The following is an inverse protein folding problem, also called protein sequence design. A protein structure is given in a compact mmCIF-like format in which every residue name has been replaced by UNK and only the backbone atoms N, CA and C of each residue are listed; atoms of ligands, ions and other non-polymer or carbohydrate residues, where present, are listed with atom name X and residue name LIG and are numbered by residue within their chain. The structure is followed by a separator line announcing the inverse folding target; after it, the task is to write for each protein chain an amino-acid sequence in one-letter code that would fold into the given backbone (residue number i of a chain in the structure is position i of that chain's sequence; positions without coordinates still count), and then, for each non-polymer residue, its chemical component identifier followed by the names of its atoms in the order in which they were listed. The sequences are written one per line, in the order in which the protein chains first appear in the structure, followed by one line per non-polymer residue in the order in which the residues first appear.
data_IF_344289667118
#
_entry.id   IF_344289667118
#
_cell.length_a   1.000
_cell.length_b   1.000
_cell.length_c   1.000
_cell.angle_alpha   90.00
_cell.angle_beta   90.00
_cell.angle_gamma   90.00
#
_symmetry.space_group_name_H-M   'P 1'
#
loop_
_entity.id
_entity.type
_entity.pdbx_description
1 polymer ?
#
# COMPACT_ATOMS: atom_id res chain seq x y z
N UNK A 1 -23.00 -15.62 -2.24
CA UNK A 1 -22.03 -14.86 -2.37
C UNK A 1 -20.65 -15.79 -3.56
N UNK A 2 -19.85 -14.80 -4.01
CA UNK A 2 -19.16 -15.58 -5.12
C UNK A 2 -17.70 -16.48 -4.34
N UNK A 3 -17.90 -17.13 -4.83
CA UNK A 3 -16.61 -18.49 -4.42
C UNK A 3 -15.16 -17.62 -4.91
N UNK A 4 -13.90 -18.08 -3.88
CA UNK A 4 -12.45 -17.29 -3.50
C UNK A 4 -12.44 -17.67 -5.34
N UNK A 5 -12.14 -18.25 -5.85
CA UNK A 5 -11.64 -18.73 -7.58
C UNK A 5 -12.02 -18.01 -8.17
N UNK A 6 -13.99 -18.00 -8.34
CA UNK A 6 -14.54 -16.92 -9.00
C UNK A 6 -14.36 -15.78 -9.05
N UNK A 7 -13.88 -15.04 -8.15
CA UNK A 7 -13.41 -13.51 -7.47
C UNK A 7 -11.86 -13.44 -7.96
N UNK A 8 -11.31 -14.11 -7.71
CA UNK A 8 -10.04 -13.99 -8.68
C UNK A 8 -9.65 -14.22 -9.99
N UNK A 9 -10.24 -14.31 -10.46
CA UNK A 9 -10.52 -14.88 -12.21
C UNK A 9 -11.41 -14.16 -12.71
N UNK A 10 -12.64 -13.42 -12.02
CA UNK A 10 -13.04 -12.46 -11.95
C UNK A 10 -11.72 -10.90 -11.80
N UNK A 11 -11.31 -10.91 -11.08
CA UNK A 11 -10.33 -9.61 -10.96
C UNK A 11 -8.97 -10.00 -12.51
N UNK A 12 -8.72 -11.24 -12.71
CA UNK A 12 -8.02 -11.34 -13.34
C UNK A 12 -8.59 -10.59 -14.86
N UNK A 13 -9.93 -11.11 -14.65
CA UNK A 13 -10.48 -10.23 -16.45
C UNK A 13 -10.46 -8.83 -16.26
N UNK A 14 -10.69 -8.48 -15.11
CA UNK A 14 -11.10 -6.93 -15.07
C UNK A 14 -9.48 -6.13 -15.45
N UNK A 15 -8.62 -6.45 -15.06
CA UNK A 15 -7.30 -6.49 -15.47
C UNK A 15 -7.00 -6.43 -17.34
N UNK A 16 -7.36 -7.37 -17.28
CA UNK A 16 -7.50 -7.81 -18.78
C UNK A 16 -8.00 -6.56 -20.05
N UNK A 17 -9.08 -6.74 -19.06
CA UNK A 17 -9.82 -5.40 -19.83
C UNK A 17 -9.74 -4.35 -19.56
N UNK A 18 -9.22 -4.02 -18.45
CA UNK A 18 -8.43 -2.43 -18.15
C UNK A 18 -7.57 -2.29 -19.45
N UNK A 19 -6.38 -3.32 -19.39
CA UNK A 19 -5.17 -3.07 -20.65
C UNK A 19 -5.69 -3.04 -21.81
N UNK A 20 -6.77 -4.19 -22.46
CA UNK A 20 -7.39 -4.06 -23.86
C UNK A 20 -7.99 -2.33 -24.40
N UNK A 21 -9.01 -2.03 -23.13
CA UNK A 21 -9.66 -0.73 -22.91
C UNK A 21 -9.19 0.43 -23.23
N UNK A 22 -8.11 0.62 -21.74
CA UNK A 22 -7.70 1.54 -21.56
C UNK A 22 -6.34 2.18 -21.60
N UNK A 23 -5.36 1.10 -22.62
CA UNK A 23 -3.56 1.11 -22.61
C UNK A 23 -3.67 2.04 -24.06
N UNK A 24 -4.83 2.15 -25.19
CA UNK A 24 -4.59 2.68 -26.72
C UNK A 24 -3.18 1.43 -26.67
N UNK A 25 -2.96 0.47 -26.42
CA UNK A 25 -1.72 0.03 -27.03
C UNK A 25 -2.45 -1.26 -28.05
N UNK A 26 -1.32 -1.53 -29.24
CA UNK A 26 -1.53 -3.01 -30.22
C UNK A 26 -1.80 -4.42 -29.22
N UNK A 27 -3.00 -4.83 -29.23
CA UNK A 27 -3.00 -6.38 -28.21
C UNK A 27 -1.76 -7.19 -28.52
N UNK A 28 -0.88 -7.22 -29.57
CA UNK A 28 0.30 -7.99 -30.09
C UNK A 28 1.16 -7.50 -28.70
N UNK A 29 1.22 -6.03 -28.14
CA UNK A 29 1.85 -5.75 -27.11
C UNK A 29 1.68 -5.77 -26.02
N UNK A 30 0.46 -6.63 -25.53
CA UNK A 30 -0.01 -7.07 -24.14
C UNK A 30 0.56 -8.39 -24.17
N UNK A 31 1.47 -8.41 -22.78
CA UNK A 31 1.07 -9.70 -22.38
C UNK A 31 0.46 -10.45 -22.28
N UNK A 32 0.21 -12.00 -21.74
CA UNK A 32 -0.58 -12.40 -20.97
C UNK A 32 -1.17 -12.40 -19.74
N UNK A 33 -2.02 -11.77 -18.91
CA UNK A 33 -2.54 -11.46 -17.72
C UNK A 33 -2.24 -12.57 -16.99
N UNK A 34 -0.99 -12.20 -15.85
CA UNK A 34 -1.36 -13.37 -15.16
C UNK A 34 -1.96 -13.28 -14.01
N UNK A 35 -2.09 -14.72 -13.26
CA UNK A 35 -2.82 -15.11 -12.09
C UNK A 35 -2.83 -14.03 -10.79
N UNK A 36 -3.75 -13.86 -10.48
CA UNK A 36 -4.56 -12.85 -8.96
C UNK A 36 -4.08 -13.75 -7.91
N UNK A 37 -2.84 -13.23 -7.46
CA UNK A 37 -2.36 -13.75 -5.84
C UNK A 37 -3.62 -13.59 -4.57
N UNK A 38 -3.86 -14.60 -3.97
CA UNK A 38 -4.84 -14.43 -3.27
C UNK A 38 -4.34 -13.97 -2.03
N UNK A 39 -5.33 -13.18 -1.30
CA UNK A 39 -4.87 -13.06 0.37
C UNK A 39 -4.97 -14.00 1.19
N UNK A 40 -3.97 -14.28 1.37
CA UNK A 40 -4.14 -15.11 2.58
C UNK A 40 -5.02 -15.55 3.62
N UNK A 41 -6.09 -14.41 4.03
CA UNK A 41 -7.39 -14.38 5.06
C UNK A 41 -8.25 -13.64 3.85
N UNK A 42 -9.55 -14.21 4.13
CA UNK A 42 -10.94 -13.33 2.87
C UNK A 42 -11.37 -12.51 4.25
N UNK A 43 -11.42 -12.65 5.60
CA UNK A 43 -12.15 -12.36 6.65
C UNK A 43 -10.90 -11.37 7.14
N UNK A 44 -11.23 -10.94 8.56
CA UNK A 44 -10.00 -10.80 9.77
C UNK A 44 -9.06 -10.32 9.59
N UNK A 45 -8.65 -9.71 7.94
CA UNK A 45 -7.47 -9.30 7.34
C UNK A 45 -6.98 -7.43 7.22
N UNK A 46 -7.86 -6.90 7.44
CA UNK A 46 -8.16 -5.61 7.49
C UNK A 46 -7.97 -4.68 8.83
N UNK A 47 -6.27 -3.73 9.05
CA UNK A 47 -5.77 -3.60 10.07
C UNK A 47 -6.41 -1.80 10.69
N UNK A 48 -6.94 -1.79 9.41
CA UNK A 48 -7.94 -0.18 9.77
C UNK A 48 -9.38 -0.07 9.52
N UNK A 49 -10.23 0.60 10.73
CA UNK A 49 -11.53 1.02 9.89
C UNK A 49 -11.88 2.07 10.17
N UNK A 50 -12.98 3.02 9.63
CA UNK A 50 -13.01 4.47 9.86
C UNK A 50 -14.65 4.62 9.43
N UNK A 51 -15.36 3.60 10.84
CA UNK A 51 -16.82 3.91 10.76
C UNK A 51 -17.37 5.40 11.03
N UNK A 52 -18.45 5.97 10.87
CA UNK A 52 -19.10 6.96 11.04
C UNK A 52 -20.64 7.45 11.37
N UNK A 53 -20.68 8.33 11.77
CA UNK A 53 -22.28 8.50 12.22
C UNK A 53 -22.51 10.02 11.96
N UNK A 54 -23.57 10.12 11.86
CA UNK A 54 -24.68 11.52 11.27
C UNK A 54 -24.42 12.41 12.47
N UNK A 55 -24.80 13.57 12.18
CA UNK A 55 -25.01 14.23 13.27
C UNK A 55 -25.79 15.94 13.05
N UNK A 56 -26.09 16.31 14.04
CA UNK A 56 -26.91 17.87 13.65
C UNK A 56 -26.60 18.66 13.24
N UNK A 57 -26.58 18.87 12.42
CA UNK A 57 -26.18 20.49 11.68
C UNK A 57 -25.62 21.69 12.06
N UNK A 58 -26.94 21.76 13.37
CA UNK A 58 -26.14 23.21 14.16
C UNK A 58 -26.51 22.37 15.64
N UNK A 59 -26.06 23.26 16.86
CA UNK A 59 -26.39 22.51 18.14
C UNK A 59 -26.11 21.77 18.82
N UNK A 60 -25.00 20.55 18.52
CA UNK A 60 -24.95 19.50 19.03
C UNK A 60 -25.80 18.64 19.22
N UNK A 61 -25.12 17.11 19.85
CA UNK A 61 -26.26 16.20 20.62
C UNK A 61 -26.86 16.69 21.65
N UNK A 62 -27.67 16.70 22.23
CA UNK A 62 -29.03 17.06 23.38
C UNK A 62 -28.14 15.86 24.19
N UNK A 63 -28.06 16.04 25.87
CA UNK A 63 -28.21 15.03 26.80
C UNK A 63 -29.23 13.90 26.50
N UNK A 64 -29.17 12.97 26.24
CA UNK A 64 -30.12 11.68 26.35
C UNK A 64 -30.70 12.00 25.05
N UNK A 65 -30.26 12.43 23.79
CA UNK A 65 -30.56 11.75 22.68
C UNK A 65 -30.01 10.31 22.08
N UNK A 66 -30.97 10.31 21.05
CA UNK A 66 -30.92 8.55 20.86
C UNK A 66 -29.78 8.45 20.40
N UNK A 67 -28.76 7.07 20.29
CA UNK A 67 -27.28 6.66 19.82
C UNK A 67 -27.47 7.23 18.26
N UNK A 68 -26.98 7.38 17.07
CA UNK A 68 -27.47 7.75 15.83
C UNK A 68 -26.71 6.31 15.39
N UNK A 69 -27.24 6.24 14.24
CA UNK A 69 -26.46 4.89 13.30
C UNK A 69 -24.89 4.78 12.95
N UNK A 70 -24.24 4.21 13.61
CA UNK A 70 -22.45 3.77 13.46
C UNK A 70 -22.17 2.84 12.71
N UNK A 71 -21.70 3.32 11.14
CA UNK A 71 -21.06 2.54 10.51
C UNK A 71 -20.69 3.29 9.05
N UNK A 72 -20.90 2.32 8.12
CA UNK A 72 -20.25 3.09 6.57
C UNK A 72 -21.70 3.77 5.95
N UNK A 73 -21.60 4.21 4.99
CA UNK A 73 -22.56 4.64 4.22
C UNK A 73 -23.16 3.63 3.28
N UNK A 74 -24.41 3.77 3.11
CA UNK A 74 -24.64 2.29 2.21
C UNK A 74 -24.36 2.99 0.82
N UNK A 75 -23.95 2.00 -0.04
CA UNK A 75 -23.78 2.30 -1.21
C UNK A 75 -24.95 3.05 -2.48
N UNK A 76 -24.33 3.94 -2.94
CA UNK A 76 -25.34 4.34 -3.63
C UNK A 76 -26.57 5.44 -2.91
N UNK A 77 -26.47 5.17 -1.59
CA UNK A 77 -27.24 6.21 -0.73
C UNK A 77 -26.45 7.15 0.14
N UNK A 78 -26.88 8.25 0.75
CA UNK A 78 -26.58 9.14 1.74
C UNK A 78 -26.23 9.03 2.99
N UNK A 79 -27.26 7.38 3.24
CA UNK A 79 -27.22 7.84 5.02
C UNK A 79 -26.44 6.74 5.17
N UNK A 80 -26.12 6.68 6.58
CA UNK A 80 -24.94 5.72 7.66
C UNK A 80 -25.97 4.49 7.60
N UNK A 81 -25.24 3.04 7.39
CA UNK A 81 -25.37 1.89 7.76
C UNK A 81 -25.31 1.61 9.11
N UNK A 82 -26.00 1.40 10.36
CA UNK A 82 -25.46 1.06 11.68
C UNK A 82 -24.94 -0.46 11.40
N UNK A 83 -23.95 -0.55 11.62
CA UNK A 83 -23.47 -2.44 12.10
C UNK A 83 -22.81 -2.34 13.15
N UNK A 84 -22.64 -3.29 13.97
CA UNK A 84 -22.31 -4.12 15.01
C UNK A 84 -20.82 -4.46 15.13
N UNK A 85 -21.00 -4.86 13.81
CA UNK A 85 -19.10 -5.70 13.72
C UNK A 85 -19.20 -5.48 12.05
N UNK A 86 -17.79 -5.79 11.91
CA UNK A 86 -17.12 -5.37 10.41
C UNK A 86 -16.60 -6.89 10.44
N UNK A 87 -16.21 -7.90 10.16
CA UNK A 87 -15.71 -9.00 9.80
C UNK A 87 -14.83 -9.43 8.78
N UNK A 88 -14.37 -7.92 7.85
CA UNK A 88 -13.37 -7.81 7.42
C UNK A 88 -12.02 -7.55 8.25
N UNK A 89 -12.47 -6.79 9.31
CA UNK A 89 -11.38 -6.10 10.17
C UNK A 89 -10.84 -6.97 11.42
N UNK A 90 -9.71 -7.10 11.51
CA UNK A 90 -9.07 -8.00 12.47
C UNK A 90 -9.57 -7.75 13.89
N UNK A 91 -9.16 -8.50 14.95
CA UNK A 91 -10.27 -8.89 15.94
C UNK A 91 -9.34 -7.55 16.98
N UNK A 92 -8.39 -7.13 16.59
CA UNK A 92 -8.35 -5.42 17.34
C UNK A 92 -8.91 -4.83 16.93
N UNK A 93 -8.90 -4.38 15.74
CA UNK A 93 -10.01 -3.28 15.16
C UNK A 93 -11.48 -3.39 15.39
N UNK A 94 -11.94 -4.74 15.23
CA UNK A 94 -13.54 -4.96 15.75
C UNK A 94 -13.64 -4.87 17.13
N UNK A 95 -12.68 -5.33 18.37
CA UNK A 95 -13.09 -5.18 19.59
C UNK A 95 -12.92 -3.27 19.96
N UNK A 96 -11.70 -2.84 18.95
CA UNK A 96 -11.95 -1.84 19.36
C UNK A 96 -13.27 -0.80 18.48
N UNK A 97 -13.81 -1.24 17.54
CA UNK A 97 -15.41 -0.70 17.22
C UNK A 97 -16.25 -0.78 18.38
N UNK A 98 -16.13 -2.01 19.08
CA UNK A 98 -17.52 -2.32 19.94
C UNK A 98 -17.40 -1.29 20.93
N UNK A 99 -16.25 -0.94 21.52
CA UNK A 99 -15.42 -0.10 22.87
C UNK A 99 -15.55 1.15 22.06
N UNK A 100 -15.53 1.66 20.55
CA UNK A 100 -16.01 2.95 20.31
C UNK A 100 -17.42 3.22 20.29
N UNK A 101 -18.37 2.51 19.60
CA UNK A 101 -19.59 1.99 20.12
C UNK A 101 -20.24 2.56 21.57
N UNK A 102 -19.39 2.00 22.57
CA UNK A 102 -19.67 2.66 24.41
C UNK A 102 -19.41 3.50 23.97
N UNK A 103 -18.12 4.00 23.86
CA UNK A 103 -17.81 5.73 24.27
C UNK A 103 -18.50 6.54 23.16
N UNK A 104 -19.38 6.27 22.25
CA UNK A 104 -20.00 7.37 21.27
C UNK A 104 -21.44 7.15 22.27
N UNK A 105 -21.62 6.29 22.90
CA UNK A 105 -23.70 5.83 23.45
C UNK A 105 -23.35 6.98 24.98
N UNK A 106 -22.24 6.88 25.37
CA UNK A 106 -22.08 7.50 26.90
C UNK A 106 -21.49 9.56 26.64
N UNK A 107 -21.13 9.34 25.53
CA UNK A 107 -20.18 10.77 25.34
C UNK A 107 -20.85 11.10 24.29
N UNK A 108 -21.72 11.29 23.65
CA UNK A 108 -22.58 11.80 22.69
C UNK A 108 -22.60 13.41 22.55
N UNK A 109 -22.63 13.70 23.94
CA UNK A 109 -23.31 14.91 24.27
C UNK A 109 -22.58 15.89 23.92
N UNK A 110 -20.79 15.11 24.31
CA UNK A 110 -19.63 15.99 23.78
C UNK A 110 -19.12 16.38 22.62
N UNK A 111 -20.43 15.26 21.40
CA UNK A 111 -20.02 15.60 19.94
C UNK A 111 -20.83 16.90 19.35
N UNK A 112 -20.59 17.64 18.63
CA UNK A 112 -20.48 19.10 17.92
C UNK A 112 -21.77 18.67 16.41
N UNK A 113 -21.00 17.64 15.78
CA UNK A 113 -21.52 17.12 14.51
C UNK A 113 -21.34 15.67 14.49
N UNK A 114 -21.75 14.73 13.97
CA UNK A 114 -21.33 13.75 13.78
C UNK A 114 -19.92 13.67 13.20
N UNK A 115 -19.20 12.35 13.27
CA UNK A 115 -17.88 12.13 13.58
C UNK A 115 -17.21 10.29 12.25
N UNK A 116 -15.87 10.83 12.05
CA UNK A 116 -15.51 9.65 12.03
C UNK A 116 -14.62 8.91 12.98
N UNK A 117 -14.89 7.84 13.09
CA UNK A 117 -14.03 7.14 14.44
C UNK A 117 -12.60 6.41 13.73
N UNK A 118 -11.78 6.57 14.21
CA UNK A 118 -10.30 5.91 13.62
C UNK A 118 -10.06 4.07 14.61
N UNK A 119 -10.09 3.67 13.56
CA UNK A 119 -9.86 2.33 14.53
C UNK A 119 -9.03 1.52 13.89
N UNK A 120 -7.15 1.69 13.80
CA UNK A 120 -6.28 1.19 13.48
C UNK A 120 -5.50 0.13 14.51
N UNK A 121 -5.24 -0.95 13.73
CA UNK A 121 -4.31 -1.96 14.54
C UNK A 121 -2.96 -1.48 14.67
N UNK A 122 -2.01 -1.70 16.12
CA UNK A 122 -0.73 -1.67 16.22
C UNK A 122 -0.79 -3.37 16.69
N UNK A 123 1.03 -3.37 16.70
CA UNK A 123 1.00 -4.84 16.98
C UNK A 123 2.62 -4.76 17.62
N UNK A 124 2.30 -5.25 19.00
CA UNK A 124 3.65 -5.52 19.91
C UNK A 124 4.04 -6.79 19.20
N UNK A 125 5.16 -6.72 19.19
CA UNK A 125 6.21 -7.80 18.64
C UNK A 125 7.24 -8.36 19.93
N UNK A 126 6.98 -9.56 19.92
CA UNK A 126 8.18 -10.46 21.30
C UNK A 126 8.83 -11.35 20.51
N UNK A 127 10.14 -11.21 20.27
CA UNK A 127 11.05 -12.10 19.53
C UNK A 127 11.26 -13.19 20.36
N UNK A 128 11.66 -14.46 19.88
CA UNK A 128 11.85 -16.08 20.83
C UNK A 128 13.11 -16.14 20.45
N UNK A 129 14.25 -16.00 21.03
CA UNK A 129 15.46 -16.47 21.17
C UNK A 129 15.34 -18.04 21.15
N UNK A 130 16.02 -18.76 20.20
CA UNK A 130 16.25 -20.43 20.01
C UNK A 130 18.01 -20.47 19.93
N UNK A 131 18.20 -21.68 20.90
CA UNK A 131 19.90 -21.95 20.81
C UNK A 131 20.05 -22.75 19.80
N UNK A 132 20.68 -22.63 18.82
CA UNK A 132 21.06 -23.77 18.08
C UNK A 132 22.69 -23.55 17.74
N UNK A 133 23.24 -24.79 18.21
CA UNK A 133 24.53 -24.97 18.12
C UNK A 133 25.23 -23.79 18.82
N UNK A 134 24.86 -23.83 19.90
CA UNK A 134 25.28 -22.73 20.90
C UNK A 134 25.66 -21.09 20.35
N UNK A 135 24.72 -21.15 19.36
CA UNK A 135 24.80 -19.51 18.87
C UNK A 135 22.88 -19.42 19.22
N UNK A 136 22.62 -18.27 19.61
CA UNK A 136 20.80 -17.66 19.62
C UNK A 136 20.60 -17.41 18.02
N UNK A 137 19.18 -18.07 18.05
CA UNK A 137 19.09 -17.64 16.40
C UNK A 137 17.54 -17.28 16.69
N UNK A 138 17.00 -16.35 16.17
CA UNK A 138 15.47 -16.08 16.24
C UNK A 138 14.51 -16.58 15.12
N UNK A 139 14.01 -17.55 15.38
CA UNK A 139 13.07 -18.29 14.95
C UNK A 139 11.55 -17.65 14.70
N UNK A 140 11.09 -17.36 16.06
CA UNK A 140 10.15 -17.00 16.00
C UNK A 140 9.48 -16.04 16.95
N UNK A 141 8.62 -15.40 16.44
CA UNK A 141 7.68 -13.83 17.42
C UNK A 141 6.40 -14.64 17.94
N UNK A 142 6.08 -13.31 18.19
CA UNK A 142 4.71 -13.35 19.16
C UNK A 142 4.07 -12.66 19.17
N UNK A 143 3.13 -11.64 18.44
CA UNK A 143 2.53 -10.74 18.38
C UNK A 143 1.21 -10.22 19.27
N UNK A 144 1.00 -9.14 19.53
CA UNK A 144 -0.66 -8.77 20.33
C UNK A 144 -0.68 -7.67 19.84
N UNK A 145 -2.00 -7.72 19.42
CA UNK A 145 -2.76 -6.65 18.43
C UNK A 145 -3.64 -6.00 19.16
N UNK A 146 -3.38 -4.79 19.00
CA UNK A 146 -4.19 -4.13 19.79
C UNK A 146 -4.96 -2.44 18.88
N UNK A 147 -6.44 -1.91 19.27
CA UNK A 147 -6.43 -1.32 18.57
C UNK A 147 -6.25 0.31 18.94
N UNK A 148 -5.93 1.55 18.22
CA UNK A 148 -5.56 2.67 18.80
C UNK A 148 -6.50 3.70 18.02
N UNK A 149 -7.08 4.42 18.56
CA UNK A 149 -8.17 5.86 17.78
C UNK A 149 -7.83 7.09 17.92
N UNK A 150 -6.78 7.32 18.94
CA UNK A 150 -6.22 8.81 18.21
C UNK A 150 -5.29 8.30 17.02
N UNK A 151 -5.95 9.52 16.01
CA UNK A 151 -5.33 9.40 14.84
C UNK A 151 -4.00 10.00 14.68
N UNK A 152 -3.25 10.56 15.70
CA UNK A 152 -1.86 10.94 15.62
C UNK A 152 -0.69 10.28 16.65
N UNK A 153 -2.06 9.48 17.66
CA UNK A 153 -0.94 8.37 18.22
C UNK A 153 -0.37 7.25 17.19
N UNK A 154 1.06 6.93 17.55
CA UNK A 154 2.15 6.03 16.87
C UNK A 154 1.45 4.25 16.56
N UNK A 155 1.42 4.12 15.86
CA UNK A 155 1.50 2.64 14.91
C UNK A 155 2.84 1.67 14.83
N UNK A 156 2.70 0.55 15.27
CA UNK A 156 3.72 -0.38 14.79
C UNK A 156 3.32 -1.33 13.71
N UNK A 157 3.47 -1.44 12.56
CA UNK A 157 3.15 -2.36 11.78
C UNK A 157 4.58 -3.79 11.39
N UNK A 158 4.37 -4.83 11.39
CA UNK A 158 5.34 -6.01 11.06
C UNK A 158 5.08 -6.45 9.66
N UNK A 159 6.34 -6.43 8.58
CA UNK A 159 6.07 -7.20 7.72
C UNK A 159 7.20 -7.82 7.15
N UNK A 160 6.95 -9.26 7.95
CA UNK A 160 8.32 -10.49 7.95
C UNK A 160 9.25 -9.70 9.31
N UNK A 161 10.26 -9.30 8.96
CA UNK A 161 10.87 -9.03 10.62
C UNK A 161 11.53 -7.55 9.97
N UNK A 162 10.47 -6.58 8.92
CA UNK A 162 10.37 -5.62 8.86
C UNK A 162 9.48 -4.72 10.05
N UNK A 163 9.36 -3.53 10.43
CA UNK A 163 9.22 -2.85 11.78
C UNK A 163 8.79 -1.53 10.70
N UNK A 164 7.66 -1.25 10.64
CA UNK A 164 6.97 0.35 10.21
C UNK A 164 6.24 0.98 11.53
N UNK A 165 6.61 2.16 11.99
CA UNK A 165 6.13 2.61 12.93
C UNK A 165 5.68 4.46 12.01
N UNK A 166 4.73 4.32 12.32
CA UNK A 166 4.00 6.02 11.93
C UNK A 166 2.13 6.25 12.58
N UNK A 167 1.84 7.63 12.15
CA UNK A 167 0.70 7.99 12.78
C UNK A 167 -0.45 7.18 12.69
N UNK A 168 -1.02 6.92 13.57
CA UNK A 168 -2.09 5.94 13.51
C UNK A 168 -3.43 6.41 12.17
N UNK A 169 -3.31 7.58 12.16
CA UNK A 169 -4.30 8.19 10.79
C UNK A 169 -3.39 8.37 9.37
N UNK A 170 -2.13 7.93 9.26
CA UNK A 170 -1.67 8.24 7.74
C UNK A 170 -1.75 7.19 6.95
N UNK A 171 -1.29 6.82 5.87
CA UNK A 171 -1.84 5.35 5.01
C UNK A 171 -0.81 5.02 5.30
N UNK A 172 -0.99 3.54 5.15
CA UNK A 172 -0.53 2.31 5.06
C UNK A 172 -1.40 1.30 4.73
N UNK A 173 -0.83 0.14 3.89
CA UNK A 173 -1.24 -0.93 3.77
C UNK A 173 -2.15 -1.77 4.54
N UNK A 174 -3.70 -1.76 4.31
CA UNK A 174 -4.72 -2.18 5.02
C UNK A 174 -4.79 -3.98 5.08
N UNK A 175 -4.19 -4.24 4.48
CA UNK A 175 -3.86 -5.35 4.32
C UNK A 175 -2.62 -6.36 4.53
N UNK A 176 -2.47 -6.44 6.10
CA UNK A 176 -1.09 -6.82 6.44
C UNK A 176 -0.39 -8.01 6.09
N UNK A 177 -1.70 -9.30 5.84
CA UNK A 177 -1.41 -10.55 5.80
C UNK A 177 -0.87 -11.03 4.52
N UNK A 178 -0.95 -9.99 3.22
CA UNK A 178 -0.41 -9.94 1.86
C UNK A 178 0.67 -9.58 2.04
N UNK A 179 0.97 -8.63 2.63
CA UNK A 179 2.55 -7.88 2.81
C UNK A 179 3.83 -8.51 2.03
N UNK A 180 3.92 -9.17 2.94
CA UNK A 180 5.54 -10.72 2.90
C UNK A 180 5.51 -10.83 1.47
N UNK A 181 4.34 -11.79 0.89
CA UNK A 181 4.62 -11.98 -0.49
C UNK A 181 4.31 -10.97 -1.64
N UNK A 182 3.48 -10.14 -1.23
CA UNK A 182 3.47 -8.82 -2.50
C UNK A 182 4.57 -8.23 -2.34
N UNK A 183 5.59 -8.36 -1.30
CA UNK A 183 7.07 -7.19 -1.48
C UNK A 183 7.89 -7.90 -1.59
N UNK A 184 7.86 -9.26 -1.67
CA UNK A 184 9.15 -10.61 -1.79
C UNK A 184 8.68 -10.71 -3.59
N UNK A 185 7.48 -10.41 -3.94
CA UNK A 185 7.26 -10.58 -5.49
C UNK A 185 7.77 -9.55 -6.17
N UNK A 186 7.54 -8.36 -5.96
CA UNK A 186 8.18 -6.81 -5.76
C UNK A 186 9.38 -6.69 -5.81
N UNK A 187 10.35 -7.33 -5.02
CA UNK A 187 11.75 -7.53 -5.17
C UNK A 187 11.98 -8.37 -5.99
N UNK A 188 11.34 -9.59 -6.86
CA UNK A 188 12.03 -10.31 -7.46
C UNK A 188 12.02 -9.42 -8.86
N UNK A 189 10.67 -8.99 -9.04
CA UNK A 189 10.25 -8.13 -9.71
C UNK A 189 11.39 -6.70 -10.83
N UNK A 190 12.05 -6.27 -9.26
CA UNK A 190 13.21 -4.95 -9.54
C UNK A 190 14.38 -6.01 -9.82
N UNK A 191 14.73 -6.69 -10.04
CA UNK A 191 16.05 -7.52 -10.56
C UNK A 191 16.38 -7.01 -11.66
N UNK A 192 17.10 -6.44 -12.35
CA UNK A 192 17.92 -6.30 -13.66
C UNK A 192 18.38 -7.34 -13.86
N UNK A 193 18.37 -7.90 -14.98
CA UNK A 193 18.65 -9.47 -16.18
C UNK A 193 19.74 -9.00 -16.52
N UNK A 194 21.20 -9.72 -15.42
CA UNK A 194 22.34 -10.10 -16.15
C UNK A 194 22.52 -10.39 -17.24
N UNK A 195 22.67 -9.35 -18.19
CA UNK A 195 23.36 -10.16 -19.97
C UNK A 195 24.93 -10.67 -19.73
N UNK A 196 24.71 -11.88 -20.24
CA UNK A 196 26.11 -12.66 -20.27
C UNK A 196 27.57 -11.82 -20.52
N UNK A 197 28.00 -12.33 -19.56
CA UNK A 197 29.82 -11.26 -19.72
C UNK A 197 29.55 -9.97 -19.32
N UNK A 198 28.35 -9.64 -18.61
CA UNK A 198 27.89 -8.11 -17.76
C UNK A 198 28.00 -8.42 -16.75
N UNK A 199 29.56 -8.10 -15.80
CA UNK A 199 29.30 -8.22 -14.33
C UNK A 199 28.90 -6.56 -13.70
N UNK A 200 27.53 -6.22 -13.52
CA UNK A 200 27.61 -5.23 -13.08
C UNK A 200 27.53 -5.54 -11.57
N UNK A 201 28.04 -5.42 -10.62
CA UNK A 201 28.31 -5.78 -9.17
C UNK A 201 27.45 -4.14 -8.84
N UNK A 202 26.51 -3.21 -9.07
CA UNK A 202 25.84 -2.29 -8.13
C UNK A 202 24.56 -2.27 -9.40
N UNK A 203 23.87 -2.16 -8.06
CA UNK A 203 22.10 -1.44 -8.59
C UNK A 203 21.52 -0.42 -7.76
N UNK A 204 20.79 -0.02 -7.99
CA UNK A 204 20.26 1.32 -7.91
C UNK A 204 18.62 1.30 -7.44
N UNK A 205 17.89 1.60 -6.69
CA UNK A 205 16.68 1.41 -6.51
C UNK A 205 16.04 3.06 -6.15
N UNK A 206 14.66 3.46 -7.12
CA UNK A 206 14.14 4.61 -6.81
C UNK A 206 12.93 4.14 -6.58
N UNK A 207 12.46 4.43 -5.11
CA UNK A 207 11.02 4.22 -4.65
C UNK A 207 10.46 5.80 -4.76
N UNK A 208 9.27 5.60 -5.89
CA UNK A 208 8.10 6.92 -6.16
C UNK A 208 7.33 6.90 -5.76
N UNK A 209 6.48 7.77 -4.69
CA UNK A 209 5.13 7.63 -4.12
C UNK A 209 5.75 6.77 -3.19
N UNK A 210 7.35 7.09 -1.77
CA UNK A 210 7.13 6.01 -0.92
C UNK A 210 6.45 5.98 0.11
N UNK A 211 5.64 6.83 0.35
CA UNK A 211 5.06 6.62 1.49
C UNK A 211 5.95 6.72 3.05
N UNK A 212 5.57 5.57 3.67
CA UNK A 212 6.46 5.22 5.16
C UNK A 212 8.08 4.65 4.44
N UNK A 213 8.23 3.93 3.19
CA UNK A 213 9.56 3.73 2.89
C UNK A 213 9.01 2.03 2.88
N UNK A 214 7.64 1.76 2.33
CA UNK A 214 7.48 0.32 2.09
C UNK A 214 8.76 -0.59 1.28
N UNK A 215 8.78 0.13 0.34
CA UNK A 215 9.58 -1.15 -0.65
C UNK A 215 11.08 -0.77 -0.61
N UNK A 216 11.51 0.58 -0.22
CA UNK A 216 12.37 0.66 0.08
C UNK A 216 13.22 0.19 1.38
N UNK A 217 12.50 -0.44 1.72
CA UNK A 217 12.40 -1.14 3.26
C UNK A 217 12.54 -2.36 3.18
N UNK A 218 11.91 -3.01 2.44
CA UNK A 218 11.45 -4.19 1.97
C UNK A 218 12.09 -5.04 1.21
N UNK A 219 12.01 -4.16 0.22
CA UNK A 219 13.35 -4.84 -0.93
C UNK A 219 14.30 -3.96 -1.63
N UNK A 220 14.90 -3.09 -0.56
CA UNK A 220 16.31 -2.31 -0.48
C UNK A 220 17.20 -2.95 -0.61
N UNK A 221 17.38 -4.52 0.22
CA UNK A 221 18.41 -5.41 0.74
C UNK A 221 18.84 -5.66 -0.73
N UNK A 222 20.78 -5.40 -0.85
CA UNK A 222 20.83 -5.78 -2.34
C UNK A 222 21.20 -4.78 -3.10
N UNK A 223 20.79 -3.47 -2.96
CA UNK A 223 20.95 -2.39 -3.94
C UNK A 223 22.44 -1.35 -3.22
N UNK A 224 22.99 -1.17 -3.88
CA UNK A 224 24.22 0.03 -3.49
C UNK A 224 23.58 1.45 -3.06
N UNK A 225 22.30 1.47 -3.49
CA UNK A 225 22.08 3.18 -3.49
C UNK A 225 19.95 3.05 -3.38
N UNK A 226 19.50 3.37 -2.38
CA UNK A 226 17.84 3.70 -2.59
C UNK A 226 18.07 4.98 -2.31
N UNK A 227 16.93 5.49 -3.16
CA UNK A 227 15.98 6.86 -2.81
C UNK A 227 14.44 6.84 -3.04
N UNK A 228 14.28 7.49 -1.73
CA UNK A 228 12.81 7.43 -1.89
C UNK A 228 12.13 8.87 -1.88
N UNK A 229 11.00 8.95 -2.46
CA UNK A 229 10.75 10.30 -2.96
C UNK A 229 8.87 10.15 -2.49
N UNK A 230 8.73 11.38 -2.25
CA UNK A 230 7.04 11.19 -1.90
C UNK A 230 6.99 12.74 -1.55
N UNK A 231 5.69 13.39 -1.82
CA UNK A 231 5.31 14.61 -1.91
C UNK A 231 4.77 15.03 0.09
N UNK A 232 4.67 13.93 0.74
CA UNK A 232 4.31 14.04 2.05
C UNK A 232 5.65 14.29 2.58
N UNK A 233 5.99 15.15 3.40
CA UNK A 233 6.89 15.72 4.46
C UNK A 233 7.05 14.84 5.19
N UNK A 234 5.57 14.49 6.35
CA UNK A 234 5.09 13.42 7.07
C UNK A 234 5.65 12.00 6.90
N UNK A 235 5.36 11.53 5.38
CA UNK A 235 5.27 10.10 5.34
C UNK A 235 7.11 10.05 5.15
N UNK A 236 8.14 11.33 4.98
CA UNK A 236 9.34 11.17 4.57
C UNK A 236 9.90 10.88 5.79
N UNK A 237 9.61 11.48 6.82
CA UNK A 237 10.05 11.72 8.02
C UNK A 237 9.75 9.82 8.66
N UNK A 238 8.50 9.66 8.81
CA UNK A 238 8.66 8.23 9.06
C UNK A 238 9.08 7.36 8.18
N UNK A 239 9.98 7.47 6.95
CA UNK A 239 10.50 6.69 6.11
C UNK A 239 11.55 6.44 6.71
N UNK A 240 12.58 7.62 7.02
CA UNK A 240 13.61 7.60 7.66
C UNK A 240 13.88 7.32 8.99
N UNK A 241 12.90 7.50 9.82
CA UNK A 241 12.71 6.60 11.11
C UNK A 241 12.86 5.28 10.49
N UNK A 242 11.88 4.66 9.84
CA UNK A 242 12.06 3.37 9.65
C UNK A 242 12.79 2.46 9.09
N UNK A 243 13.49 3.41 8.07
CA UNK A 243 15.08 3.22 7.53
C UNK A 243 15.67 3.11 8.46
N UNK A 244 16.48 3.93 9.74
CA UNK A 244 16.56 3.88 10.71
C UNK A 244 16.48 2.37 11.53
N UNK A 245 15.75 2.00 11.83
CA UNK A 245 14.74 1.20 13.28
C UNK A 245 14.80 -0.42 12.25
N UNK A 246 14.94 -0.04 10.67
CA UNK A 246 15.41 -1.37 10.06
C UNK A 246 17.28 -1.63 9.77
N UNK A 247 17.73 -1.01 9.77
CA UNK A 247 19.05 -0.85 9.64
C UNK A 247 19.72 -0.49 8.42
N UNK A 248 18.67 0.21 7.23
CA UNK A 248 18.70 0.51 6.05
C UNK A 248 19.45 2.22 6.03
N UNK A 249 20.94 1.86 5.88
CA UNK A 249 22.27 2.59 5.94
C UNK A 249 22.08 3.33 4.54
N UNK A 250 21.68 2.44 3.62
CA UNK A 250 22.10 2.85 2.01
C UNK A 250 20.70 3.90 1.15
N UNK A 251 19.57 4.22 2.06
CA UNK A 251 18.45 5.08 2.04
C UNK A 251 18.75 6.57 1.96
N UNK A 252 18.03 7.37 1.08
CA UNK A 252 17.86 8.44 1.12
C UNK A 252 16.83 8.76 0.68
N UNK A 253 15.67 9.83 1.64
CA UNK A 253 14.36 10.34 1.59
C UNK A 253 14.15 11.96 0.99
N UNK A 254 13.82 11.74 0.12
CA UNK A 254 13.30 12.87 -0.38
C UNK A 254 11.97 13.43 -0.26
N UNK A 255 11.66 15.19 0.27
CA UNK A 255 10.40 15.43 -0.22
C UNK A 255 10.48 16.08 -1.65
N UNK A 256 9.73 15.21 -2.63
CA UNK A 256 9.58 15.70 -4.00
C UNK A 256 8.70 17.57 -3.76
N UNK A 257 9.64 17.95 -4.88
CA UNK A 257 8.91 18.87 -5.83
C UNK A 257 7.84 18.37 -7.08
N UNK A 258 6.67 18.57 -7.06
CA UNK A 258 6.46 17.86 -8.32
C UNK A 258 6.78 18.60 -9.68
N UNK A 259 6.83 19.47 -9.75
CA UNK A 259 8.07 19.84 -11.05
C UNK A 259 9.19 19.32 -11.55
N UNK A 260 10.22 19.09 -9.91
CA UNK A 260 11.64 18.23 -10.50
C UNK A 260 11.62 17.32 -9.55
N UNK A 261 10.84 16.09 -8.92
CA UNK A 261 10.94 15.01 -8.81
C UNK A 261 12.24 14.46 -8.42
N UNK A 262 12.93 14.27 -9.92
CA UNK A 262 14.05 13.25 -10.22
C UNK A 262 15.53 14.07 -10.27
N UNK A 263 15.44 15.49 -11.04
CA UNK A 263 16.57 16.65 -10.92
C UNK A 263 17.59 16.65 -10.17
N UNK A 264 17.98 16.00 -8.94
CA UNK A 264 18.81 15.57 -7.94
C UNK A 264 19.41 13.97 -7.70
N UNK A 265 18.88 13.06 -9.05
CA UNK A 265 18.87 12.03 -8.47
C UNK A 265 20.11 11.28 -9.81
N UNK A 266 21.39 11.00 -8.77
CA UNK A 266 22.53 10.85 -9.71
C UNK A 266 22.55 9.21 -10.29
N UNK A 267 21.92 8.49 -10.26
CA UNK A 267 21.94 6.77 -10.34
C UNK A 267 22.15 6.71 -12.40
N UNK A 268 22.96 5.68 -12.46
CA UNK A 268 22.93 5.46 -14.02
C UNK A 268 21.26 4.65 -14.25
N UNK A 269 21.28 5.01 -15.16
CA UNK A 269 19.62 4.14 -15.77
C UNK A 269 19.50 3.28 -15.97
N UNK A 270 20.94 2.52 -16.50
CA UNK A 270 21.03 0.94 -16.99
C UNK A 270 21.54 0.33 -15.77
N UNK A 271 21.67 0.64 -14.51
CA UNK A 271 21.54 0.09 -13.21
C UNK A 271 20.75 0.45 -12.19
N UNK A 272 19.59 0.84 -13.15
CA UNK A 272 18.61 1.42 -11.68
C UNK A 272 17.19 0.86 -11.88
N UNK A 273 16.54 0.41 -11.11
CA UNK A 273 14.97 0.14 -10.96
C UNK A 273 14.36 1.14 -9.80
N UNK A 274 13.06 1.30 -10.82
CA UNK A 274 12.10 2.33 -10.16
C UNK A 274 11.16 1.37 -9.97
N UNK A 275 10.55 1.71 -8.26
CA UNK A 275 8.92 1.25 -7.82
C UNK A 275 7.85 2.71 -8.04
N UNK A 276 6.93 2.17 -8.89
CA UNK A 276 6.19 3.43 -8.33
C UNK A 276 4.56 2.50 -7.82
N UNK A 277 4.27 3.59 -6.77
CA UNK A 277 2.85 3.02 -6.26
C UNK A 277 1.85 4.61 -6.17
N UNK A 278 1.46 5.14 -7.46
CA UNK A 278 0.71 5.71 -7.36
C UNK A 278 -0.80 6.14 -6.54
N UNK A 279 -1.39 7.31 -6.16
CA UNK A 279 -2.65 7.11 -5.20
C UNK A 279 -3.69 6.98 -6.72
N UNK A 280 -4.87 6.64 -6.32
CA UNK A 280 -5.94 5.99 -7.49
C UNK A 280 -6.15 6.86 -8.90
N UNK A 281 -5.41 8.24 -8.75
CA UNK A 281 -5.96 8.95 -10.04
C UNK A 281 -4.57 8.59 -10.76
N UNK A 282 -3.69 7.50 -10.24
CA UNK A 282 -2.63 7.49 -11.44
C UNK A 282 -1.48 8.70 -11.32
N UNK A 283 -0.45 8.34 -12.31
CA UNK A 283 0.33 9.49 -12.83
C UNK A 283 -0.14 10.61 -13.29
N UNK A 284 0.60 11.79 -12.81
CA UNK A 284 0.28 12.45 -14.08
C UNK A 284 1.46 12.68 -14.87
N UNK A 285 1.20 13.57 -16.38
CA UNK A 285 1.62 13.14 -17.39
C UNK A 285 3.28 14.05 -17.18
N UNK A 286 3.44 15.05 -16.59
CA UNK A 286 4.46 15.35 -16.27
C UNK A 286 5.95 14.97 -15.52
N UNK A 287 4.96 13.94 -13.84
CA UNK A 287 6.00 12.80 -13.72
C UNK A 287 6.27 11.44 -14.51
N UNK A 288 4.72 11.27 -15.38
CA UNK A 288 5.41 10.40 -16.84
C UNK A 288 6.89 10.70 -17.54
N UNK A 289 6.71 12.42 -17.85
CA UNK A 289 7.35 12.93 -18.90
C UNK A 289 9.13 12.70 -17.89
N UNK A 290 9.18 13.03 -16.54
CA UNK A 290 10.37 12.86 -16.17
C UNK A 290 10.67 11.38 -15.59
N UNK A 291 10.07 10.47 -15.87
CA UNK A 291 10.45 9.12 -15.68
C UNK A 291 10.90 8.62 -16.92
N UNK A 292 10.49 8.75 -18.08
CA UNK A 292 10.74 8.52 -19.30
C UNK A 292 11.94 9.27 -19.71
N UNK A 293 12.30 10.74 -19.04
CA UNK A 293 13.78 11.25 -19.21
C UNK A 293 14.94 10.55 -18.29
N UNK A 294 14.89 10.22 -17.13
CA UNK A 294 15.73 9.45 -15.89
C UNK A 294 16.00 8.11 -16.77
N UNK A 295 14.98 7.48 -17.60
CA UNK A 295 14.80 5.62 -18.43
C UNK A 295 15.54 4.80 -17.53
N UNK A 296 15.00 4.59 -16.54
CA UNK A 296 15.30 3.34 -15.47
C UNK A 296 15.31 2.37 -15.63
N UNK A 297 16.19 1.11 -16.61
CA UNK A 297 16.56 0.04 -17.36
C UNK A 297 15.26 -0.69 -16.78
N UNK A 298 14.74 -0.80 -15.41
CA UNK A 298 13.48 -1.90 -14.56
C UNK A 298 12.35 -0.73 -14.14
N UNK A 299 10.91 -0.65 -14.43
CA UNK A 299 9.71 -0.55 -13.86
C UNK A 299 8.91 -1.43 -13.05
N UNK A 300 8.66 -1.03 -12.29
CA UNK A 300 7.59 -1.60 -11.23
C UNK A 300 6.47 -1.15 -11.00
N UNK A 301 5.24 -1.40 -11.48
CA UNK A 301 4.09 0.04 -11.83
C UNK A 301 3.13 -1.34 -10.76
N UNK A 302 2.93 -0.56 -9.51
CA UNK A 302 2.03 -1.04 -8.42
C UNK A 302 0.42 0.26 -8.74
N UNK A 303 -0.44 -0.49 -9.07
CA UNK A 303 -2.12 0.17 -8.84
C UNK A 303 -3.00 -0.18 -7.90
N UNK A 304 -3.50 0.93 -7.08
CA UNK A 304 -5.21 0.71 -6.61
C UNK A 304 -6.08 0.58 -7.56
N UNK A 305 -5.98 0.47 -8.82
CA UNK A 305 -7.07 1.26 -10.06
C UNK A 305 -6.05 0.92 -11.32
N UNK A 306 -6.79 -0.32 -11.89
CA UNK A 306 -6.13 -0.82 -13.62
C UNK A 306 -6.47 -0.09 -14.19
N UNK A 307 -7.35 0.62 -14.31
CA UNK A 307 -7.88 1.45 -15.50
C UNK A 307 -6.59 3.29 -15.32
N UNK A 308 -6.20 3.12 -14.44
CA UNK A 308 -5.47 4.72 -14.66
C UNK A 308 -4.02 4.11 -14.90
N UNK A 309 -3.52 2.69 -14.29
CA UNK A 309 -2.58 2.10 -14.46
C UNK A 309 -2.38 1.92 -16.32
N UNK A 310 -3.51 0.87 -16.83
CA UNK A 310 -3.75 0.99 -18.20
C UNK A 310 -3.09 1.72 -19.29
N UNK A 311 -3.55 3.21 -18.77
CA UNK A 311 -3.68 4.90 -19.20
C UNK A 311 -2.26 4.97 -19.24
N UNK A 312 -1.78 4.60 -18.04
CA UNK A 312 0.09 5.22 -17.70
C UNK A 312 0.43 4.65 -18.31
N UNK A 313 0.88 3.04 -18.73
CA UNK A 313 1.13 1.97 -18.83
C UNK A 313 1.64 2.40 -20.87
N UNK A 314 -0.10 2.55 -21.24
CA UNK A 314 0.38 2.80 -22.15
C UNK A 314 0.56 4.48 -23.00
N UNK A 315 0.78 5.41 -21.87
CA UNK A 315 0.94 6.31 -22.15
C UNK A 315 3.28 6.43 -21.96
N UNK A 316 3.38 5.86 -20.86
CA UNK A 316 4.58 4.99 -21.23
C UNK A 316 5.34 4.61 -22.66
N UNK A 317 4.93 3.42 -23.00
CA UNK A 317 5.13 2.82 -23.91
C UNK A 317 5.12 3.62 -25.31
N UNK A 318 3.84 4.40 -25.54
CA UNK A 318 3.74 5.02 -26.62
C UNK A 318 5.01 6.27 -27.03
N UNK A 319 5.21 7.01 -25.88
CA UNK A 319 5.58 8.27 -26.00
C UNK A 319 7.70 7.70 -26.14
N UNK A 320 8.03 9.40 -26.46
CA UNK A 320 9.43 9.53 -26.91
C UNK A 320 10.39 8.29 -26.10
N UNK A 321 10.97 8.57 -25.36
CA UNK A 321 12.06 7.36 -24.60
C UNK A 321 11.21 5.80 -24.25
N UNK A 322 9.92 6.33 -24.17
CA UNK A 322 9.48 5.00 -23.46
C UNK A 322 9.08 4.13 -24.50
N UNK A 323 9.42 4.41 -25.85
CA UNK A 323 8.88 3.15 -26.77
C UNK A 323 10.32 1.69 -26.79
N UNK A 324 11.39 2.38 -26.00
CA UNK A 324 12.35 1.02 -25.53
C UNK A 324 11.92 0.06 -24.47
N UNK A 325 10.33 0.64 -23.68
CA UNK A 325 9.93 -0.13 -22.73
C UNK A 325 9.09 -0.82 -23.41
N UNK A 326 8.80 -2.52 -22.76
CA UNK A 326 8.16 -3.28 -23.58
C UNK A 326 7.19 -3.81 -21.83
N UNK A 327 6.45 -4.55 -21.64
CA UNK A 327 5.42 -4.80 -20.45
C UNK A 327 6.30 -6.14 -20.66
N UNK A 328 6.64 -7.14 -19.91
CA UNK A 328 7.53 -8.22 -19.71
C UNK A 328 6.07 -8.77 -18.54
N UNK A 329 5.48 -8.69 -17.90
CA UNK A 329 4.30 -9.26 -17.27
C UNK A 329 3.52 -8.37 -15.95
N UNK A 330 2.61 -8.90 -16.34
CA UNK A 330 1.18 -8.40 -16.19
C UNK A 330 0.28 -9.36 -14.81
N UNK A 331 0.35 -9.04 -13.73
CA UNK A 331 -0.29 -9.55 -12.62
C UNK A 331 -1.31 -8.80 -11.76
N UNK A 332 -1.76 -9.48 -10.72
CA UNK A 332 -2.32 -8.96 -9.64
C UNK A 332 -2.57 -9.44 -8.24
N UNK A 333 -2.63 -8.93 -7.03
CA UNK A 333 -2.80 -8.98 -5.53
C UNK A 333 -4.47 -8.82 -5.26
N UNK A 334 -4.97 -9.87 -4.82
CA UNK A 334 -5.75 -9.58 -3.89
C UNK A 334 -6.00 -8.94 -2.26
N UNK A 335 -5.71 -7.58 -2.54
CA UNK A 335 -5.45 -7.18 -1.20
C UNK A 335 -6.92 -6.72 -0.55
N UNK A 336 -8.06 -6.52 -1.19
CA UNK A 336 -9.48 -6.42 -0.53
C UNK A 336 -10.23 -7.88 -0.95
N UNK A 337 -9.83 -8.82 -0.84
CA UNK A 337 -11.11 -9.87 -0.63
C UNK A 337 -12.95 -9.70 -0.24
N UNK A 338 -13.73 -10.29 -0.86
CA UNK A 338 -14.84 -9.87 -0.95
C UNK A 338 -15.34 -8.45 -1.43
N UNK A 339 -14.36 -7.58 -2.26
CA UNK A 339 -14.39 -6.37 -3.04
C UNK A 339 -14.29 -6.62 -4.48
N UNK A 340 -14.64 -5.54 -4.67
CA UNK A 340 -14.30 -5.47 -6.41
C UNK A 340 -13.12 -4.94 -6.57
N UNK A 341 -12.44 -4.18 -5.72
CA UNK A 341 -11.27 -3.67 -5.86
C UNK A 341 -9.99 -4.97 -6.01
N UNK A 342 -9.33 -4.27 -6.99
CA UNK A 342 -8.21 -5.28 -7.72
C UNK A 342 -6.37 -4.25 -7.59
N UNK A 343 -5.42 -4.89 -6.40
CA UNK A 343 -4.68 -4.52 -7.13
C UNK A 343 -3.73 -4.84 -7.92
N UNK A 344 -3.65 -3.97 -9.03
CA UNK A 344 -3.02 -4.33 -10.33
C UNK A 344 -1.37 -4.18 -9.97
N UNK A 345 -0.40 -5.14 -10.26
CA UNK A 345 1.04 -4.73 -10.77
C UNK A 345 1.63 -5.19 -11.56
N UNK A 346 2.35 -4.31 -12.59
CA UNK A 346 2.72 -4.37 -13.90
C UNK A 346 4.61 -4.18 -13.96
#
# INVERSE_FOLDING_TARGET
MLSGDYQLQHKQKVIAKAMQNFSNLDPSLIPSIGGVMPSPLLRGYRTKLTPHFDGPRRGGFKEGAPVPDIGFQLKGRSFVLDIEDCPIGTDAVRDGFKSQRTFVKENLHTFKRGATLLLRETTERTFSPETIDGREVIRSYRDIKTCITDSKALVTEWIGRAKFISPAGSFFQNNNSILEKFTTFVQEQLVIPKLAGQDHSESYLIDAYCGSGLFSICCGHGFNGIIGVDISSQSIESARKNAIENGIHNARFITGNAEAIFANINFPPELTSMVIDPPRKGCDELFLSQLLKLGPKRLVYISCNVHTMARDIGWIVQQGLGKDYHIDKIGGFDFFPQTHHVEGSD
#
